data_IF_781867991680
#
_entry.id   IF_781867991680
#
_cell.length_a   1.000
_cell.length_b   1.000
_cell.length_c   1.000
_cell.angle_alpha   90.00
_cell.angle_beta   90.00
_cell.angle_gamma   90.00
#
_symmetry.space_group_name_H-M   'P 1'
#
loop_
_entity.id
_entity.type
_entity.pdbx_description
1 polymer ?
#
# COMPACT_ATOMS: atom_id res chain seq x y z
N UNK A 1 -3.20 -69.02 -66.70
CA UNK A 1 -4.51 -68.55 -66.66
C UNK A 1 -4.78 -66.86 -66.69
N UNK A 2 -4.98 -65.87 -67.83
CA UNK A 2 -4.93 -64.64 -67.46
C UNK A 2 -6.05 -63.76 -66.10
N UNK A 3 -6.03 -62.95 -65.23
CA UNK A 3 -7.47 -62.64 -64.91
C UNK A 3 -8.24 -62.23 -65.06
N UNK A 4 -7.69 -61.38 -66.62
CA UNK A 4 -8.85 -60.98 -67.57
C UNK A 4 -9.62 -61.89 -68.22
N UNK A 5 -8.75 -63.13 -68.61
CA UNK A 5 -9.52 -64.30 -69.96
C UNK A 5 -10.09 -64.85 -68.78
N UNK A 6 -10.25 -65.28 -67.66
CA UNK A 6 -11.18 -65.90 -66.47
C UNK A 6 -12.00 -64.86 -66.00
N UNK A 7 -11.94 -63.68 -66.04
CA UNK A 7 -13.09 -62.72 -65.89
C UNK A 7 -14.33 -62.79 -66.93
N UNK A 8 -13.86 -62.40 -68.59
CA UNK A 8 -14.11 -62.66 -69.56
C UNK A 8 -15.33 -63.80 -69.96
N UNK A 9 -14.94 -64.72 -68.85
CA UNK A 9 -15.62 -66.53 -69.72
C UNK A 9 -16.59 -66.76 -68.65
N UNK A 10 -16.38 -65.69 -67.64
CA UNK A 10 -16.97 -65.79 -66.54
C UNK A 10 -18.11 -65.15 -65.88
N UNK A 11 -18.15 -64.09 -67.33
CA UNK A 11 -18.65 -62.59 -66.63
C UNK A 11 -20.40 -62.53 -66.64
N UNK A 12 -21.03 -63.85 -67.06
CA UNK A 12 -22.23 -63.48 -66.28
C UNK A 12 -22.64 -63.93 -64.80
N UNK A 13 -21.45 -65.26 -64.36
CA UNK A 13 -21.40 -65.60 -63.00
C UNK A 13 -21.38 -64.64 -62.14
N UNK A 14 -20.11 -63.54 -62.83
CA UNK A 14 -19.87 -62.25 -62.20
C UNK A 14 -20.53 -61.13 -61.90
N UNK A 15 -21.43 -60.75 -63.25
CA UNK A 15 -22.59 -59.67 -62.99
C UNK A 15 -23.66 -59.74 -62.35
N UNK A 16 -24.07 -61.31 -61.44
CA UNK A 16 -25.03 -61.82 -60.99
C UNK A 16 -25.13 -61.77 -59.38
N UNK A 17 -23.65 -61.48 -59.12
CA UNK A 17 -23.63 -61.41 -57.39
C UNK A 17 -23.02 -60.02 -57.72
N UNK A 18 -24.56 -59.36 -56.21
CA UNK A 18 -24.64 -58.75 -55.83
C UNK A 18 -23.25 -58.43 -54.22
N UNK A 19 -22.71 -57.57 -54.17
CA UNK A 19 -22.09 -57.73 -52.64
C UNK A 19 -23.32 -57.45 -51.51
N UNK A 20 -22.68 -58.61 -50.84
CA UNK A 20 -23.21 -58.90 -49.61
C UNK A 20 -23.91 -57.79 -48.72
N UNK A 21 -25.13 -58.02 -48.20
CA UNK A 21 -25.77 -56.53 -47.75
C UNK A 21 -24.91 -56.28 -46.36
N UNK A 22 -23.77 -56.86 -45.75
CA UNK A 22 -23.13 -56.76 -44.72
C UNK A 22 -21.79 -55.97 -45.26
N UNK A 23 -21.85 -56.57 -46.53
CA UNK A 23 -20.52 -55.52 -46.88
C UNK A 23 -20.91 -54.18 -47.23
N UNK A 24 -21.58 -54.24 -47.84
CA UNK A 24 -22.48 -52.68 -48.25
C UNK A 24 -22.53 -51.63 -46.98
N UNK A 25 -23.10 -52.42 -46.01
CA UNK A 25 -23.52 -51.64 -45.22
C UNK A 25 -22.22 -51.16 -43.95
N UNK A 26 -21.12 -52.06 -43.96
CA UNK A 26 -19.76 -51.87 -43.68
C UNK A 26 -19.35 -50.54 -44.37
N UNK A 27 -19.55 -50.54 -45.53
CA UNK A 27 -18.55 -49.73 -46.61
C UNK A 27 -19.40 -48.28 -46.40
N UNK A 28 -20.73 -48.68 -46.72
CA UNK A 28 -21.24 -47.35 -46.24
C UNK A 28 -21.20 -46.57 -44.95
N UNK A 29 -20.90 -47.30 -44.09
CA UNK A 29 -19.97 -47.17 -42.58
C UNK A 29 -19.09 -46.15 -42.79
N UNK A 30 -17.79 -46.79 -43.19
CA UNK A 30 -16.65 -46.60 -43.24
C UNK A 30 -16.66 -44.68 -44.67
N UNK A 31 -17.55 -45.23 -45.56
CA UNK A 31 -18.10 -43.90 -46.33
C UNK A 31 -18.03 -42.45 -45.33
N UNK A 32 -18.94 -42.64 -44.71
CA UNK A 32 -19.20 -41.66 -44.09
C UNK A 32 -18.60 -41.33 -43.13
N UNK A 33 -17.47 -42.44 -42.45
CA UNK A 33 -16.52 -41.55 -41.14
C UNK A 33 -15.53 -41.29 -42.11
N UNK A 34 -15.66 -41.33 -43.41
CA UNK A 34 -14.10 -40.88 -44.29
C UNK A 34 -14.32 -39.28 -44.68
N UNK A 35 -15.46 -39.67 -45.39
CA UNK A 35 -16.23 -38.54 -46.44
C UNK A 35 -16.93 -37.59 -45.36
N UNK A 36 -17.62 -37.50 -44.45
CA UNK A 36 -18.59 -36.31 -43.58
C UNK A 36 -17.64 -36.27 -42.34
N UNK A 37 -16.48 -35.41 -42.07
CA UNK A 37 -16.14 -35.36 -40.64
C UNK A 37 -16.62 -33.90 -40.57
N UNK A 38 -17.69 -33.64 -39.46
CA UNK A 38 -18.37 -32.09 -39.45
C UNK A 38 -17.06 -31.33 -38.45
N UNK A 39 -17.13 -30.36 -39.26
CA UNK A 39 -15.88 -29.47 -39.53
C UNK A 39 -15.92 -29.06 -37.50
N UNK A 40 -15.61 -28.70 -36.76
CA UNK A 40 -15.77 -28.84 -35.35
C UNK A 40 -16.35 -27.15 -35.33
N UNK A 41 -17.12 -26.70 -34.82
CA UNK A 41 -17.74 -25.41 -34.49
C UNK A 41 -16.86 -25.07 -33.99
N UNK A 42 -15.99 -24.05 -34.21
CA UNK A 42 -15.16 -23.09 -33.11
C UNK A 42 -16.73 -22.20 -32.30
N UNK A 43 -16.61 -23.18 -30.90
CA UNK A 43 -17.56 -22.53 -30.29
C UNK A 43 -16.89 -20.56 -29.37
N UNK A 44 -17.42 -19.97 -29.62
CA UNK A 44 -17.15 -18.23 -29.76
C UNK A 44 -17.39 -17.99 -28.48
N UNK A 45 -16.54 -18.28 -27.38
CA UNK A 45 -16.70 -18.11 -25.70
C UNK A 45 -16.29 -16.68 -25.72
N UNK A 46 -16.32 -16.03 -27.01
CA UNK A 46 -15.43 -14.39 -26.93
C UNK A 46 -16.77 -13.52 -26.16
N UNK A 47 -17.96 -13.88 -26.38
CA UNK A 47 -19.45 -13.22 -25.77
C UNK A 47 -19.26 -13.29 -24.57
N UNK A 48 -18.67 -14.51 -23.77
CA UNK A 48 -18.70 -14.92 -22.44
C UNK A 48 -17.64 -14.49 -21.79
N UNK A 49 -16.46 -14.20 -22.55
CA UNK A 49 -15.23 -13.56 -21.71
C UNK A 49 -15.56 -12.42 -21.56
N UNK A 50 -15.87 -11.75 -22.67
CA UNK A 50 -16.52 -10.50 -22.18
C UNK A 50 -17.13 -9.62 -21.07
N UNK A 51 -18.56 -10.30 -20.55
CA UNK A 51 -18.97 -10.71 -19.41
C UNK A 51 -18.64 -10.35 -18.31
N UNK A 52 -17.65 -11.56 -17.81
CA UNK A 52 -16.88 -11.97 -17.14
C UNK A 52 -16.08 -10.96 -16.94
N UNK A 53 -14.86 -10.14 -17.64
CA UNK A 53 -14.22 -9.18 -17.81
C UNK A 53 -14.89 -7.99 -17.07
N UNK A 54 -16.09 -7.49 -17.07
CA UNK A 54 -16.56 -6.69 -17.21
C UNK A 54 -17.06 -6.66 -15.74
N UNK A 55 -17.95 -7.72 -15.13
CA UNK A 55 -18.01 -8.19 -14.20
C UNK A 55 -16.74 -8.30 -12.72
N UNK A 56 -15.62 -9.08 -13.20
CA UNK A 56 -14.28 -8.68 -12.40
C UNK A 56 -14.01 -6.85 -12.32
N UNK A 57 -14.26 -6.22 -13.33
CA UNK A 57 -13.60 -4.91 -13.29
C UNK A 57 -14.61 -3.75 -12.20
N UNK A 58 -15.75 -3.88 -12.28
CA UNK A 58 -16.65 -3.50 -11.60
C UNK A 58 -16.29 -4.50 -9.88
N UNK A 59 -16.39 -5.31 -9.59
CA UNK A 59 -15.49 -5.88 -8.24
C UNK A 59 -14.45 -5.63 -7.86
N UNK A 60 -13.83 -5.42 -9.04
CA UNK A 60 -12.07 -4.70 -8.70
C UNK A 60 -12.41 -3.21 -8.31
N UNK A 61 -12.85 -2.49 -8.85
CA UNK A 61 -13.60 -0.96 -8.77
C UNK A 61 -13.84 -0.90 -7.30
N UNK A 62 -15.10 -1.77 -7.67
CA UNK A 62 -15.69 -1.98 -6.02
C UNK A 62 -14.92 -1.89 -4.72
N UNK A 63 -13.98 -3.24 -4.59
CA UNK A 63 -13.14 -3.14 -4.22
C UNK A 63 -11.92 -2.31 -3.23
N UNK A 64 -11.67 -1.77 -4.44
CA UNK A 64 -11.07 -0.14 -4.71
C UNK A 64 -11.36 0.56 -3.99
N UNK A 65 -13.03 1.28 -4.31
CA UNK A 65 -13.44 2.14 -3.82
C UNK A 65 -13.66 1.65 -2.17
N UNK A 66 -14.22 0.29 -1.97
CA UNK A 66 -14.35 -0.05 -0.71
C UNK A 66 -13.01 0.63 0.36
N UNK A 67 -12.17 0.00 -0.11
CA UNK A 67 -10.51 0.19 0.51
C UNK A 67 -10.79 1.75 0.89
N UNK A 68 -11.31 2.38 0.86
CA UNK A 68 -11.27 3.84 1.10
C UNK A 68 -11.62 3.50 3.03
N UNK A 69 -10.23 4.12 3.72
CA UNK A 69 -10.04 3.70 5.41
C UNK A 69 -11.72 4.36 5.99
N UNK A 70 -12.55 3.97 6.22
CA UNK A 70 -13.06 4.56 7.09
C UNK A 70 -12.62 5.11 8.26
N UNK A 71 -11.99 6.20 8.56
CA UNK A 71 -11.80 7.08 9.54
C UNK A 71 -12.43 6.43 10.67
N UNK A 72 -11.97 5.88 12.00
CA UNK A 72 -12.87 5.92 13.14
C UNK A 72 -13.25 7.52 13.55
N UNK A 73 -14.30 7.14 14.02
CA UNK A 73 -15.16 8.67 14.64
C UNK A 73 -14.18 9.01 15.65
N UNK A 74 -13.50 8.54 16.60
CA UNK A 74 -12.49 8.70 17.69
C UNK A 74 -11.12 9.84 16.54
N UNK A 75 -10.57 8.91 15.42
CA UNK A 75 -9.66 9.78 14.90
C UNK A 75 -10.40 11.49 14.21
N UNK A 76 -11.29 11.27 13.93
CA UNK A 76 -11.78 12.58 13.04
C UNK A 76 -11.97 13.59 14.09
N UNK A 77 -12.34 12.60 15.24
CA UNK A 77 -12.41 14.16 16.61
C UNK A 77 -11.17 14.40 17.06
N UNK A 78 -10.23 13.29 17.46
CA UNK A 78 -9.17 13.65 17.54
C UNK A 78 -8.26 15.09 16.35
N UNK A 79 -8.11 14.65 15.02
CA UNK A 79 -7.77 15.22 14.36
C UNK A 79 -8.65 16.87 13.97
N UNK A 80 -10.06 16.68 14.21
CA UNK A 80 -10.53 17.87 14.51
C UNK A 80 -10.42 18.80 15.76
N UNK A 81 -9.66 18.16 16.74
CA UNK A 81 -9.24 18.97 18.21
C UNK A 81 -7.55 19.59 17.89
N UNK A 82 -6.70 18.64 17.40
CA UNK A 82 -5.74 19.07 16.48
C UNK A 82 -5.67 20.21 15.86
N UNK A 83 -7.20 20.06 15.00
CA UNK A 83 -7.01 21.47 14.02
C UNK A 83 -7.63 22.57 14.60
N UNK A 84 -8.06 22.37 15.59
CA UNK A 84 -9.22 23.73 16.34
C UNK A 84 -8.09 25.19 16.28
N UNK A 85 -8.68 26.37 16.66
CA UNK A 85 -8.38 27.40 16.20
C UNK A 85 -7.80 27.68 17.90
N UNK A 86 -8.19 26.95 19.41
CA UNK A 86 -8.08 27.07 20.80
C UNK A 86 -6.57 26.17 21.06
N UNK A 87 -6.04 26.86 21.65
CA UNK A 87 -4.76 25.70 22.38
C UNK A 87 -5.37 24.82 23.17
N UNK A 88 -6.26 24.92 24.13
CA UNK A 88 -6.63 24.17 25.07
C UNK A 88 -7.26 22.79 23.79
N UNK A 89 -8.39 23.23 23.24
CA UNK A 89 -8.41 21.98 22.28
C UNK A 89 -7.23 21.18 21.49
N UNK A 90 -6.54 21.45 20.59
CA UNK A 90 -5.32 21.16 20.31
C UNK A 90 -4.28 20.32 20.97
N UNK A 91 -4.61 20.46 22.69
CA UNK A 91 -3.98 19.98 23.54
C UNK A 91 -4.38 18.94 23.98
N UNK A 92 -5.75 19.08 24.27
CA UNK A 92 -6.66 18.21 24.31
C UNK A 92 -6.85 16.74 22.77
N UNK A 93 -6.30 17.15 21.92
CA UNK A 93 -6.01 16.32 21.12
C UNK A 93 -4.70 15.40 20.98
N UNK A 94 -3.71 16.31 21.50
CA UNK A 94 -2.34 15.82 21.88
C UNK A 94 -2.57 14.64 22.73
N UNK A 95 -2.95 15.05 23.67
CA UNK A 95 -3.11 14.41 24.77
C UNK A 95 -4.34 12.57 24.36
N UNK A 96 -4.69 13.28 23.79
CA UNK A 96 -5.78 12.19 23.17
C UNK A 96 -4.98 10.82 22.33
N UNK A 97 -3.92 11.79 21.34
CA UNK A 97 -3.16 10.77 20.70
C UNK A 97 -2.53 10.15 21.51
N UNK A 98 -1.64 10.78 22.72
CA UNK A 98 -0.74 9.95 24.11
C UNK A 98 -1.49 8.99 24.73
N UNK A 99 -2.51 8.95 25.49
CA UNK A 99 -3.09 8.35 25.65
C UNK A 99 -3.89 6.76 25.49
N UNK A 100 -4.68 7.04 23.95
CA UNK A 100 -5.38 6.22 23.41
C UNK A 100 -4.79 5.95 22.18
N UNK A 101 -4.16 6.70 21.66
CA UNK A 101 -4.04 6.42 19.76
C UNK A 101 -2.33 5.88 19.75
N UNK A 102 -1.80 5.30 20.32
CA UNK A 102 -0.81 4.54 19.93
C UNK A 102 -0.14 4.16 19.22
N UNK A 103 -0.98 4.34 18.08
CA UNK A 103 -1.08 3.67 16.08
C UNK A 103 0.06 4.69 15.95
N UNK A 104 0.81 4.18 14.94
CA UNK A 104 1.94 5.10 14.17
C UNK A 104 0.75 5.78 12.61
N UNK A 105 -0.09 6.33 13.02
CA UNK A 105 -1.07 7.11 11.85
C UNK A 105 -0.31 7.75 11.22
N UNK A 106 -0.21 7.92 9.64
CA UNK A 106 0.56 9.13 8.78
C UNK A 106 -0.24 10.26 8.87
N UNK A 107 -1.56 10.54 9.36
CA UNK A 107 -2.06 11.52 8.83
C UNK A 107 -1.90 12.71 10.34
N UNK A 108 -2.21 11.59 11.24
CA UNK A 108 -2.10 11.87 12.73
C UNK A 108 -0.45 12.72 13.04
N UNK A 109 0.60 12.07 12.48
CA UNK A 109 1.79 12.04 12.90
C UNK A 109 2.17 14.14 11.48
N UNK A 110 1.71 13.42 10.64
CA UNK A 110 1.88 14.83 9.73
C UNK A 110 1.39 15.88 10.16
N UNK A 111 0.34 16.09 11.05
CA UNK A 111 -0.62 16.91 11.71
C UNK A 111 0.25 17.25 13.41
N UNK A 112 0.17 16.39 14.02
CA UNK A 112 1.77 16.51 15.09
C UNK A 112 2.97 17.43 14.84
N UNK A 113 3.58 16.56 13.79
CA UNK A 113 4.88 17.54 12.87
C UNK A 113 4.37 19.07 12.32
N UNK A 114 3.28 19.07 11.76
CA UNK A 114 2.57 20.52 11.56
C UNK A 114 2.71 21.32 12.70
N UNK A 115 2.09 20.72 13.94
CA UNK A 115 1.50 21.76 15.00
C UNK A 115 3.35 22.15 15.87
N UNK A 116 4.38 20.88 15.38
CA UNK A 116 5.71 21.30 16.15
C UNK A 116 6.11 22.41 15.50
N UNK A 117 5.99 22.83 14.49
CA UNK A 117 6.74 23.90 13.54
C UNK A 117 6.12 25.22 13.67
N UNK A 118 5.05 24.96 13.56
CA UNK A 118 4.18 25.96 13.36
C UNK A 118 3.35 26.89 14.62
N UNK A 119 3.08 25.96 15.90
CA UNK A 119 1.79 26.04 16.31
C UNK A 119 2.62 27.41 17.41
N UNK A 120 2.05 28.41 17.80
CA UNK A 120 2.31 29.74 18.33
C UNK A 120 2.31 29.31 19.92
N UNK A 121 1.58 28.52 20.32
CA UNK A 121 1.34 28.15 22.13
C UNK A 121 2.47 27.24 22.05
N UNK A 122 3.41 27.79 23.15
CA UNK A 122 4.58 26.73 23.54
C UNK A 122 4.45 25.31 24.07
N UNK A 123 3.20 25.47 25.06
CA UNK A 123 2.90 24.29 25.59
C UNK A 123 2.58 23.32 24.76
N UNK A 124 2.19 23.51 23.76
CA UNK A 124 0.74 22.85 22.53
C UNK A 124 2.16 22.22 22.28
N UNK A 125 3.39 22.67 21.53
CA UNK A 125 4.62 21.78 20.88
C UNK A 125 5.28 21.58 22.09
N UNK A 126 5.18 21.37 23.31
CA UNK A 126 5.96 20.48 24.37
C UNK A 126 5.66 19.44 24.20
N UNK A 127 3.74 19.58 24.74
CA UNK A 127 3.40 18.07 24.42
C UNK A 127 2.88 17.34 23.14
N UNK A 128 3.18 18.01 21.94
CA UNK A 128 3.47 17.26 20.89
C UNK A 128 4.95 16.51 20.43
N UNK A 129 6.14 17.14 21.34
CA UNK A 129 7.05 16.28 21.18
C UNK A 129 7.10 15.20 22.00
N UNK A 130 6.60 15.04 23.11
CA UNK A 130 6.19 14.33 24.18
C UNK A 130 4.88 12.99 23.13
N UNK A 131 4.31 13.29 22.51
CA UNK A 131 3.37 12.45 21.81
C UNK A 131 4.67 11.87 20.43
N UNK A 132 5.53 12.24 19.80
CA UNK A 132 6.07 12.18 18.49
C UNK A 132 6.97 11.25 19.32
N UNK A 133 7.72 11.29 20.67
CA UNK A 133 8.89 10.16 21.39
C UNK A 133 8.11 9.04 21.49
N UNK A 134 7.00 8.81 21.11
CA UNK A 134 6.50 7.77 21.78
C UNK A 134 6.51 6.95 19.99
N UNK A 135 7.18 7.18 19.27
CA UNK A 135 7.17 6.36 17.63
C UNK A 135 8.95 6.56 17.36
N UNK A 136 9.90 6.35 18.60
CA UNK A 136 11.60 6.57 18.58
C UNK A 136 11.80 6.44 17.43
N UNK A 137 11.45 5.13 16.15
CA UNK A 137 11.66 4.21 15.39
C UNK A 137 11.50 5.18 14.04
N UNK A 138 10.48 6.33 14.19
CA UNK A 138 9.97 6.57 13.01
C UNK A 138 11.07 7.84 12.49
N UNK A 139 11.61 7.64 11.21
CA UNK A 139 13.32 8.51 10.75
C UNK A 139 12.29 9.71 10.29
N UNK A 140 10.53 10.06 9.94
CA UNK A 140 10.23 11.51 9.97
C UNK A 140 9.83 11.96 10.84
N UNK A 141 9.44 11.53 12.15
CA UNK A 141 9.84 12.41 13.38
C UNK A 141 10.97 12.74 13.77
N UNK A 142 12.20 11.69 13.76
CA UNK A 142 13.61 12.23 13.91
C UNK A 142 13.88 13.42 13.12
N UNK A 143 14.05 13.17 11.88
CA UNK A 143 14.15 14.39 11.06
C UNK A 143 13.58 16.22 11.29
N UNK A 144 12.32 15.86 11.47
CA UNK A 144 11.82 16.98 11.98
C UNK A 144 11.99 17.58 13.51
N UNK A 145 12.20 16.42 14.43
CA UNK A 145 12.80 17.03 15.76
C UNK A 145 13.77 17.38 15.33
N UNK A 146 14.87 17.69 14.57
CA UNK A 146 16.03 18.36 14.63
C UNK A 146 15.57 19.72 13.87
N UNK A 147 15.16 19.56 12.41
CA UNK A 147 14.71 20.95 12.09
C UNK A 147 13.90 21.47 12.74
N UNK A 148 13.25 21.43 13.76
CA UNK A 148 12.21 21.97 14.78
C UNK A 148 13.35 22.69 15.75
N UNK A 149 14.60 21.98 15.93
CA UNK A 149 15.53 22.20 16.99
C UNK A 149 16.63 23.73 16.43
N UNK A 150 16.31 23.47 14.91
CA UNK A 150 17.12 24.61 13.93
C UNK A 150 16.44 26.02 14.04
N UNK A 151 15.03 26.28 14.26
CA UNK A 151 14.40 26.88 14.26
C UNK A 151 13.54 27.47 15.15
N UNK A 152 13.71 26.72 15.66
CA UNK A 152 12.71 27.13 17.38
C UNK A 152 13.55 28.07 18.66
N UNK A 153 12.94 29.11 18.75
CA UNK A 153 13.46 30.43 19.24
C UNK A 153 13.17 30.62 21.13
N UNK A 154 11.80 29.70 21.18
CA UNK A 154 11.27 29.59 22.57
C UNK A 154 12.37 28.83 23.54
N UNK A 155 12.66 28.89 24.31
CA UNK A 155 13.85 28.31 25.57
C UNK A 155 13.13 27.38 25.71
N UNK A 156 12.23 27.18 26.30
CA UNK A 156 11.36 26.00 26.49
C UNK A 156 11.40 24.92 25.97
N UNK A 157 10.89 25.46 24.53
CA UNK A 157 10.68 24.48 23.14
C UNK A 157 12.14 23.94 23.30
N UNK A 158 13.05 24.51 22.79
CA UNK A 158 14.50 24.19 22.57
C UNK A 158 14.95 23.37 23.56
N UNK A 159 14.34 23.33 24.95
CA UNK A 159 15.30 22.53 26.04
C UNK A 159 14.27 21.42 26.00
N UNK A 160 13.17 21.12 25.80
CA UNK A 160 12.47 19.99 25.00
C UNK A 160 12.84 19.53 24.14
N UNK A 161 13.12 20.06 23.08
CA UNK A 161 13.70 19.52 21.57
C UNK A 161 15.27 19.05 21.64
N UNK A 162 15.77 19.34 22.52
CA UNK A 162 17.52 19.07 22.98
C UNK A 162 17.17 17.92 23.71
N UNK A 163 15.85 17.43 24.90
CA UNK A 163 16.35 16.55 25.71
C UNK A 163 15.61 15.31 24.76
N UNK A 164 14.64 15.53 23.70
CA UNK A 164 13.99 14.53 23.38
C UNK A 164 15.11 13.93 22.31
N UNK A 165 15.74 14.56 21.46
CA UNK A 165 17.08 14.28 20.70
C UNK A 165 18.09 13.60 21.56
N UNK A 166 18.18 14.07 22.44
CA UNK A 166 19.56 13.39 23.67
C UNK A 166 18.84 11.62 23.84
N UNK A 167 17.60 11.84 24.22
CA UNK A 167 16.61 10.45 24.80
C UNK A 167 16.85 9.34 23.44
N UNK A 168 16.67 9.94 22.38
CA UNK A 168 16.64 9.29 20.82
C UNK A 168 18.36 9.29 20.32
N UNK A 169 19.12 9.23 21.17
CA UNK A 169 20.27 9.03 20.95
C UNK A 169 20.77 9.85 19.54
N UNK A 170 20.28 11.11 19.05
CA UNK A 170 19.98 11.70 17.55
C UNK A 170 21.27 12.26 16.98
N UNK A 171 22.75 11.54 16.55
CA UNK A 171 23.70 11.71 16.29
C UNK A 171 23.56 13.21 15.00
N UNK A 172 22.35 13.21 14.28
CA UNK A 172 22.42 14.00 13.28
C UNK A 172 22.32 15.47 14.01
N UNK A 173 21.62 15.72 14.92
CA UNK A 173 21.57 16.60 15.55
C UNK A 173 22.71 17.28 16.43
N UNK A 174 24.31 16.99 16.34
CA UNK A 174 25.33 17.96 16.93
C UNK A 174 25.64 18.99 16.43
N UNK A 175 25.55 18.99 15.21
CA UNK A 175 25.45 20.66 13.99
C UNK A 175 24.75 21.32 14.84
N UNK A 176 23.22 21.59 15.26
CA UNK A 176 22.37 21.84 15.84
C UNK A 176 22.82 22.80 17.10
N UNK A 177 22.90 21.60 17.89
CA UNK A 177 23.41 21.65 19.43
C UNK A 177 24.57 22.16 19.42
N UNK A 178 25.56 22.10 18.94
CA UNK A 178 27.14 23.18 18.34
C UNK A 178 26.41 24.21 18.27
N UNK A 179 25.60 24.95 17.30
CA UNK A 179 25.44 26.24 17.12
C UNK A 179 24.71 26.99 18.12
N UNK A 180 23.81 26.00 19.09
CA UNK A 180 23.37 26.62 20.34
C UNK A 180 24.32 26.70 20.96
N UNK A 181 25.24 26.16 21.94
CA UNK A 181 26.36 26.23 22.46
C UNK A 181 27.00 27.08 22.49
N UNK A 182 27.41 27.69 21.16
CA UNK A 182 28.29 28.90 21.03
C UNK A 182 27.40 30.08 20.29
N UNK A 183 26.60 30.12 20.29
CA UNK A 183 25.65 31.54 19.86
C UNK A 183 25.76 32.17 21.32
N UNK A 184 25.79 33.23 21.26
CA UNK A 184 25.94 34.71 22.09
C UNK A 184 24.40 34.76 22.58
N UNK A 185 23.66 34.41 21.61
CA UNK A 185 22.17 34.85 21.99
C UNK A 185 21.59 33.97 22.23
N UNK A 186 21.93 32.84 22.51
CA UNK A 186 21.39 31.33 23.51
C UNK A 186 21.14 31.91 24.95
N UNK A 187 20.14 31.83 25.69
CA UNK A 187 20.08 31.40 27.47
C UNK A 187 20.76 30.80 28.06
N UNK A 188 21.68 30.53 29.11
CA UNK A 188 22.61 29.40 29.85
C UNK A 188 21.75 28.35 29.56
N UNK A 189 20.57 28.29 30.36
CA UNK A 189 19.74 27.28 30.59
C UNK A 189 19.94 26.39 29.29
N UNK A 190 19.88 27.16 28.01
CA UNK A 190 19.31 26.03 27.06
C UNK A 190 20.96 25.54 26.65
N UNK A 191 22.36 26.76 26.73
CA UNK A 191 22.82 25.79 26.50
C UNK A 191 23.45 24.86 27.12
N UNK A 192 23.40 24.89 28.50
CA UNK A 192 23.59 24.05 29.32
C UNK A 192 23.10 22.22 29.14
N UNK A 193 21.80 22.18 28.97
CA UNK A 193 20.78 21.46 27.84
C UNK A 193 21.37 20.65 27.10
N UNK A 194 22.20 21.79 25.88
CA UNK A 194 22.95 21.55 24.39
C UNK A 194 23.68 20.83 24.98
N UNK A 195 25.03 21.16 26.02
CA UNK A 195 26.24 20.54 26.17
C UNK A 195 26.09 19.32 26.86
N UNK A 196 25.13 19.18 27.95
CA UNK A 196 24.26 17.70 28.45
C UNK A 196 24.21 16.91 27.09
N UNK A 197 23.79 17.41 26.38
CA UNK A 197 22.99 16.09 25.50
C UNK A 197 23.97 15.89 23.78
N UNK A 198 25.24 16.71 24.32
CA UNK A 198 26.42 16.85 23.12
C UNK A 198 26.70 15.35 23.70
N UNK A 199 27.24 15.30 24.76
CA UNK A 199 27.94 14.45 25.72
C UNK A 199 26.83 12.71 25.40
N UNK A 200 25.70 12.93 25.84
CA UNK A 200 24.59 11.76 25.75
C UNK A 200 24.69 11.11 24.29
N UNK A 201 24.56 12.11 23.07
CA UNK A 201 24.06 11.42 21.95
C UNK A 201 25.94 10.64 21.37
N UNK A 202 26.88 11.46 22.04
CA UNK A 202 28.22 10.77 21.59
C UNK A 202 28.47 9.12 22.17
N UNK A 203 27.95 8.76 22.81
CA UNK A 203 28.44 7.69 23.47
C UNK A 203 26.69 6.35 22.81
#
# INVERSE_FOLDING_TARGET
MKLEDFIKNNKDAVSEEQMSSKADANFDSLLKHKLHQPRKKKVVYLKYISVAASILLIFSLGFWFSNKENISSEEQELLANLDADSAGKRLEGVYAFNDEYQKEDTRIINRLIEILHKDENANVKIATIDGLLQFPKNEKIRKNLISALENEDKPLVQIKLIKALSILRENRAQKPLEKIINSKQTFPIVKNNATLAMVNIKQ
#
